data_IF_275829268858
#
_entry.id   IF_275829268858
#
_cell.length_a   1.000
_cell.length_b   1.000
_cell.length_c   1.000
_cell.angle_alpha   90.00
_cell.angle_beta   90.00
_cell.angle_gamma   90.00
#
_symmetry.space_group_name_H-M   'P 1'
#
loop_
_entity.id
_entity.type
_entity.pdbx_description
1 polymer ?
#
# COMPACT_ATOMS: atom_id res chain seq x y z
N UNK A 1 7.23 -8.60 6.82
CA UNK A 1 7.39 -8.46 5.56
C UNK A 1 6.28 -7.73 5.12
N UNK A 2 6.70 -5.87 4.88
CA UNK A 2 5.55 -5.23 4.87
C UNK A 2 4.99 -5.46 3.34
N UNK A 3 5.76 -5.74 2.36
CA UNK A 3 5.33 -6.37 0.87
C UNK A 3 4.82 -7.47 1.01
N UNK A 4 4.76 -8.35 1.80
CA UNK A 4 3.57 -9.56 1.91
C UNK A 4 2.78 -9.24 2.70
N UNK A 5 2.53 -8.52 3.77
CA UNK A 5 1.25 -8.39 4.10
C UNK A 5 0.43 -7.18 3.56
N UNK A 6 1.32 -5.99 2.58
CA UNK A 6 0.35 -5.47 1.48
C UNK A 6 -0.45 -6.46 0.02
N UNK A 7 0.29 -7.06 -0.13
CA UNK A 7 -0.42 -8.57 -0.79
C UNK A 7 -1.66 -9.23 -0.42
N UNK A 8 -1.04 -9.78 0.63
CA UNK A 8 -2.15 -10.45 1.72
C UNK A 8 -3.33 -10.01 2.01
N UNK A 9 -3.68 -8.83 2.04
CA UNK A 9 -4.94 -7.53 2.47
C UNK A 9 -5.56 -8.14 0.91
N UNK A 10 -4.48 -7.32 0.19
CA UNK A 10 -5.51 -7.44 -1.22
C UNK A 10 -5.94 -8.64 -1.96
N UNK A 11 -4.89 -9.64 -1.78
CA UNK A 11 -5.53 -11.40 -2.22
C UNK A 11 -6.95 -11.59 -1.21
N UNK A 12 -6.41 -11.29 0.15
CA UNK A 12 -8.04 -11.72 0.96
C UNK A 12 -9.46 -10.95 0.81
N UNK A 13 -9.43 -9.29 0.29
CA UNK A 13 -10.31 -8.80 -0.54
C UNK A 13 -10.86 -9.13 -1.72
N UNK A 14 -9.91 -9.46 -2.61
CA UNK A 14 -10.09 -9.75 -3.85
C UNK A 14 -11.06 -11.19 -3.48
N UNK A 15 -10.52 -12.06 -3.39
CA UNK A 15 -11.20 -13.57 -3.11
C UNK A 15 -12.53 -13.83 -1.99
N UNK A 16 -12.32 -12.55 -1.01
CA UNK A 16 -13.67 -12.49 -0.40
C UNK A 16 -14.80 -12.29 -1.31
N UNK A 17 -14.56 -10.87 -1.66
CA UNK A 17 -15.71 -10.16 -2.18
C UNK A 17 -15.98 -10.60 -3.69
N UNK A 18 -14.74 -11.04 -4.58
CA UNK A 18 -14.80 -10.58 -6.19
C UNK A 18 -14.79 -9.59 -7.00
N UNK A 19 -14.42 -8.48 -6.23
CA UNK A 19 -14.61 -7.00 -6.92
C UNK A 19 -13.74 -6.78 -8.14
N UNK A 20 -14.46 -5.74 -9.06
CA UNK A 20 -13.85 -5.19 -10.48
C UNK A 20 -12.05 -4.95 -9.94
N UNK A 21 -12.13 -4.80 -8.95
CA UNK A 21 -10.31 -4.50 -8.84
C UNK A 21 -9.66 -4.58 -7.11
N UNK A 22 -9.31 -4.37 -6.73
CA UNK A 22 -8.71 -3.89 -5.01
C UNK A 22 -7.38 -2.94 -5.27
N UNK A 23 -6.72 -1.96 -4.91
CA UNK A 23 -6.04 -1.28 -4.29
C UNK A 23 -5.70 -0.98 -2.85
N UNK A 24 -4.47 -1.77 -2.17
CA UNK A 24 -3.93 -1.20 -1.00
C UNK A 24 -2.59 -0.26 -0.93
N UNK A 25 -2.40 0.36 -0.13
CA UNK A 25 -1.46 1.14 0.30
C UNK A 25 -1.48 1.23 1.54
N UNK A 26 -0.23 0.94 2.16
CA UNK A 26 -0.15 0.74 3.28
C UNK A 26 1.09 1.43 3.64
N UNK A 27 1.01 2.78 4.60
CA UNK A 27 2.89 3.48 4.86
C UNK A 27 3.06 3.39 6.33
N UNK A 28 4.11 2.93 6.61
CA UNK A 28 4.21 2.64 8.00
C UNK A 28 5.41 2.74 8.32
N UNK A 29 5.74 3.21 9.81
CA UNK A 29 7.49 3.62 10.48
C UNK A 29 8.02 2.00 11.26
N UNK A 30 9.09 1.83 10.35
CA UNK A 30 9.58 0.82 11.34
C UNK A 30 10.57 1.03 12.36
N UNK A 31 9.97 0.33 13.58
CA UNK A 31 10.90 0.89 15.44
C UNK A 31 12.06 0.48 14.47
N UNK A 32 12.56 -0.93 14.13
CA UNK A 32 13.69 -1.88 14.40
C UNK A 32 14.67 -0.52 13.58
N UNK A 33 14.69 0.22 12.51
CA UNK A 33 15.20 0.90 11.94
C UNK A 33 15.35 2.58 12.70
N UNK A 34 14.20 2.44 13.50
CA UNK A 34 13.99 3.99 14.04
C UNK A 34 15.09 4.23 14.90
N UNK A 35 15.11 3.13 16.18
CA UNK A 35 15.24 3.17 17.75
C UNK A 35 16.54 1.84 17.59
N UNK A 36 16.82 1.67 16.41
CA UNK A 36 17.85 0.33 16.40
C UNK A 36 18.58 0.52 15.04
N UNK A 37 19.93 0.23 15.34
CA UNK A 37 21.00 0.94 13.88
C UNK A 37 20.99 1.65 13.31
N UNK A 38 20.71 2.35 12.19
CA UNK A 38 21.01 3.81 11.27
C UNK A 38 20.31 4.70 12.16
N UNK A 39 18.69 4.50 12.82
CA UNK A 39 18.44 5.74 13.69
C UNK A 39 17.80 6.56 12.82
N UNK A 40 17.16 5.95 11.58
CA UNK A 40 16.27 7.19 10.67
C UNK A 40 14.98 7.39 11.07
N UNK A 41 15.15 8.90 11.94
CA UNK A 41 13.73 8.85 12.53
C UNK A 41 12.87 9.36 11.77
N UNK A 42 12.77 9.76 10.66
CA UNK A 42 11.93 9.83 9.91
C UNK A 42 12.07 9.26 8.52
N UNK A 43 11.80 7.54 8.70
CA UNK A 43 11.90 6.95 7.71
C UNK A 43 10.54 6.07 7.79
N UNK A 44 9.79 6.76 6.53
CA UNK A 44 8.55 5.90 6.19
C UNK A 44 8.68 4.81 5.10
N UNK A 45 8.20 3.55 4.78
CA UNK A 45 8.11 3.03 4.10
C UNK A 45 6.39 2.52 3.65
N UNK A 46 6.22 2.90 1.84
CA UNK A 46 5.05 2.95 1.87
C UNK A 46 5.04 1.57 0.92
N UNK A 47 4.05 0.89 0.68
CA UNK A 47 4.09 -0.27 -0.25
C UNK A 47 2.81 -0.31 -0.67
N UNK A 48 2.70 -0.93 -1.76
CA UNK A 48 1.03 -0.52 -2.69
C UNK A 48 0.64 -2.26 -3.38
N UNK A 49 -0.38 -2.83 -3.45
CA UNK A 49 -0.69 -3.76 -4.15
C UNK A 49 -2.33 -3.83 -5.22
N UNK A 50 -1.73 -3.50 -6.23
CA UNK A 50 -3.03 -3.56 -7.36
C UNK A 50 -3.58 -5.03 -7.83
N UNK A 51 -5.53 -4.92 -7.96
CA UNK A 51 -5.97 -6.01 -8.99
C UNK A 51 -6.91 -5.30 -9.93
N UNK A 52 -7.18 -6.49 -11.00
CA UNK A 52 -8.01 -5.75 -11.72
C UNK A 52 -8.26 -4.42 -12.59
N UNK A 53 -9.45 -3.50 -12.16
CA UNK A 53 -9.59 -2.06 -12.63
C UNK A 53 -8.14 -1.02 -12.31
N UNK A 54 -8.03 -1.31 -11.49
CA UNK A 54 -6.85 -0.87 -10.67
C UNK A 54 -5.21 -0.65 -11.19
N UNK A 55 -5.10 -1.80 -11.82
CA UNK A 55 -3.96 -2.11 -12.38
C UNK A 55 -4.37 -2.41 -13.85
N UNK A 56 -5.54 -2.12 -14.47
CA UNK A 56 -5.64 -2.40 -15.72
C UNK A 56 -5.93 -0.83 -16.34
N UNK A 57 -6.28 -0.06 -15.62
CA UNK A 57 -6.58 1.27 -16.01
C UNK A 57 -5.68 2.32 -15.22
N UNK A 58 -5.06 2.92 -15.94
CA UNK A 58 -4.14 3.77 -15.26
C UNK A 58 -4.37 5.01 -14.54
N UNK A 59 -5.64 5.53 -15.37
CA UNK A 59 -6.48 6.79 -15.06
C UNK A 59 -7.29 6.39 -13.38
N UNK A 60 -7.40 5.01 -13.30
CA UNK A 60 -8.38 4.89 -12.66
C UNK A 60 -7.13 4.65 -10.81
N UNK A 61 -5.87 4.42 -11.27
CA UNK A 61 -4.63 4.00 -10.46
C UNK A 61 -4.62 5.58 -9.93
N UNK A 62 -4.12 6.82 -10.74
CA UNK A 62 -4.06 7.84 -10.92
C UNK A 62 -4.98 8.74 -9.96
N UNK A 63 -6.23 8.49 -9.92
CA UNK A 63 -7.34 9.23 -9.67
C UNK A 63 -7.31 8.57 -7.65
N UNK A 64 -7.29 7.57 -7.63
CA UNK A 64 -7.14 6.73 -6.39
C UNK A 64 -5.88 7.49 -5.80
N UNK A 65 -4.48 7.35 -6.59
CA UNK A 65 -3.26 8.30 -5.86
C UNK A 65 -3.36 9.54 -5.39
N UNK A 66 -4.01 9.97 -6.42
CA UNK A 66 -4.61 11.72 -6.27
C UNK A 66 -5.60 11.94 -4.94
N UNK A 67 -6.03 11.42 -4.65
CA UNK A 67 -7.28 10.73 -3.29
C UNK A 67 -6.76 10.90 -2.20
N UNK A 68 -5.61 9.73 -2.42
CA UNK A 68 -4.75 9.41 -0.80
C UNK A 68 -3.39 9.77 -0.77
N UNK A 69 -3.01 10.65 -1.65
CA UNK A 69 -1.46 11.22 -1.46
C UNK A 69 -1.72 12.53 -0.81
N UNK A 70 -2.94 13.29 -0.43
CA UNK A 70 -3.28 14.14 0.59
C UNK A 70 -2.52 13.61 1.77
N UNK A 71 -2.57 12.31 2.29
CA UNK A 71 -2.91 12.05 4.20
C UNK A 71 -1.29 11.57 4.07
N UNK A 72 -0.67 11.24 3.12
CA UNK A 72 0.48 10.52 2.82
C UNK A 72 1.55 11.52 3.68
N UNK A 73 2.68 10.59 4.50
CA UNK A 73 3.91 11.42 4.88
C UNK A 73 4.97 11.94 4.62
#
# INVERSE_FOLDING_TARGET
>A
VQERLTNEIRDCIQETLSPAGVAVVIEAQHMCMQMRGVQKQNSFTTTSAFTGQFLDDSKTREEFFDLISADLS
#
